data_IF_917309890919
#
_entry.id   IF_917309890919
#
_cell.length_a   1.000
_cell.length_b   1.000
_cell.length_c   1.000
_cell.angle_alpha   90.00
_cell.angle_beta   90.00
_cell.angle_gamma   90.00
#
_symmetry.space_group_name_H-M   'P 1'
#
loop_
_entity.id
_entity.type
_entity.pdbx_description
1 polymer ?
#
# COMPACT_ATOMS: atom_id res chain seq x y z
N UNK A 1 16.96 -13.55 -30.52
CA UNK A 1 16.60 -14.85 -29.60
C UNK A 1 16.67 -14.91 -28.31
N UNK A 2 17.78 -14.53 -27.59
CA UNK A 2 17.45 -14.86 -25.87
C UNK A 2 16.18 -13.88 -25.38
N UNK A 3 16.77 -12.44 -25.69
CA UNK A 3 15.90 -11.18 -25.29
C UNK A 3 14.47 -11.21 -26.02
N UNK A 4 13.97 -12.15 -27.42
CA UNK A 4 13.11 -11.94 -27.63
C UNK A 4 12.02 -12.94 -26.46
N UNK A 5 12.93 -14.14 -26.60
CA UNK A 5 12.69 -15.00 -25.87
C UNK A 5 11.70 -14.54 -24.31
N UNK A 6 12.69 -13.43 -23.81
CA UNK A 6 12.39 -12.77 -22.74
C UNK A 6 11.13 -12.19 -22.66
N UNK A 7 10.89 -11.09 -23.89
CA UNK A 7 9.94 -10.87 -24.03
C UNK A 7 8.58 -11.32 -24.32
N UNK A 8 8.45 -12.37 -24.59
CA UNK A 8 7.55 -13.65 -25.13
C UNK A 8 6.77 -14.26 -23.54
N UNK A 9 8.02 -14.42 -22.66
CA UNK A 9 7.90 -15.07 -21.53
C UNK A 9 6.87 -14.27 -20.66
N UNK A 10 7.41 -12.77 -20.83
CA UNK A 10 6.77 -11.42 -19.64
C UNK A 10 5.10 -11.33 -20.70
N UNK A 11 5.00 -11.14 -21.89
CA UNK A 11 3.73 -10.57 -22.17
C UNK A 11 2.71 -11.82 -21.89
N UNK A 12 1.76 -11.54 -21.56
CA UNK A 12 0.55 -12.29 -21.28
C UNK A 12 -0.21 -12.59 -22.52
N UNK A 13 -0.69 -13.42 -22.80
CA UNK A 13 -1.46 -13.45 -24.63
C UNK A 13 -2.60 -12.11 -24.21
N UNK A 14 -2.86 -12.32 -22.75
CA UNK A 14 -4.52 -11.15 -22.87
C UNK A 14 -3.02 -9.99 -23.38
N UNK A 15 -2.56 -9.29 -22.53
CA UNK A 15 -1.71 -8.10 -22.89
C UNK A 15 -1.34 -7.66 -24.39
N UNK A 16 -0.94 -8.80 -24.86
CA UNK A 16 -0.21 -9.06 -26.60
C UNK A 16 -1.40 -8.72 -27.15
N UNK A 17 -3.10 -9.68 -26.97
CA UNK A 17 -3.89 -9.06 -27.95
C UNK A 17 -4.33 -8.14 -27.39
N UNK A 18 -4.54 -7.33 -26.57
CA UNK A 18 -4.69 -6.37 -25.76
C UNK A 18 -3.60 -5.13 -26.61
N UNK A 19 -2.53 -4.95 -26.64
CA UNK A 19 -2.09 -4.66 -27.72
C UNK A 19 -2.76 -4.41 -28.89
N UNK A 20 -2.46 -5.75 -29.94
CA UNK A 20 -2.63 -5.58 -31.18
C UNK A 20 -4.35 -5.66 -31.44
N UNK A 21 -5.51 -5.60 -30.85
CA UNK A 21 -6.51 -5.98 -31.06
C UNK A 21 -7.16 -4.76 -31.28
N UNK A 22 -8.41 -4.00 -32.27
CA UNK A 22 -8.86 -2.44 -32.81
C UNK A 22 -9.34 -2.09 -31.45
N UNK A 23 -9.84 -1.04 -31.20
CA UNK A 23 -10.34 -0.24 -29.86
C UNK A 23 -11.92 -1.19 -29.74
N UNK A 24 -12.96 -1.42 -30.69
CA UNK A 24 -13.96 -2.52 -31.15
C UNK A 24 -14.04 -4.06 -30.51
N UNK A 25 -12.68 -4.25 -30.15
CA UNK A 25 -12.82 -5.50 -29.61
C UNK A 25 -12.25 -5.50 -28.12
N UNK A 26 -12.00 -4.23 -27.75
CA UNK A 26 -11.44 -4.04 -26.30
C UNK A 26 -12.71 -3.33 -25.62
N UNK A 27 -13.30 -3.71 -24.20
CA UNK A 27 -13.44 -2.83 -23.37
C UNK A 27 -12.62 -2.91 -21.71
N UNK A 28 -13.35 -1.57 -21.41
CA UNK A 28 -12.60 -1.82 -19.88
C UNK A 28 -14.03 -1.15 -18.48
N UNK A 29 -13.93 -2.01 -17.64
CA UNK A 29 -14.22 -1.63 -16.63
C UNK A 29 -13.99 -0.21 -16.17
N UNK A 30 -14.66 0.90 -16.31
CA UNK A 30 -14.18 2.34 -15.34
C UNK A 30 -14.62 2.28 -14.11
N UNK A 31 -15.85 1.43 -13.78
CA UNK A 31 -16.60 1.50 -12.53
C UNK A 31 -16.05 0.97 -11.41
N UNK A 32 -15.81 1.41 -10.23
CA UNK A 32 -15.22 0.67 -9.31
C UNK A 32 -16.14 0.69 -7.68
N UNK A 33 -16.51 -0.32 -7.04
CA UNK A 33 -17.11 -0.21 -6.24
C UNK A 33 -16.76 -0.95 -4.81
N UNK A 34 -15.34 -0.77 -5.28
CA UNK A 34 -14.54 -1.42 -3.71
C UNK A 34 -14.20 -0.44 -2.58
N UNK A 35 -13.03 0.48 -3.27
CA UNK A 35 -12.57 1.16 -2.02
C UNK A 35 -13.04 2.55 -2.07
N UNK A 36 -12.46 3.35 -0.93
CA UNK A 36 -13.31 4.73 -1.36
C UNK A 36 -12.11 5.56 -2.02
N UNK A 37 -13.10 7.05 -2.62
CA UNK A 37 -12.62 7.79 -3.67
C UNK A 37 -11.19 7.95 -3.32
N UNK A 38 -10.73 8.37 -2.45
CA UNK A 38 -9.45 8.64 -1.62
C UNK A 38 -8.44 8.12 -2.14
N UNK A 39 -8.80 7.04 -1.95
CA UNK A 39 -7.94 5.49 -2.04
C UNK A 39 -7.63 5.15 -4.04
N UNK A 40 -8.83 5.54 -4.12
CA UNK A 40 -9.28 5.19 -5.80
C UNK A 40 -7.90 6.77 -6.76
N UNK A 41 -7.87 7.74 -6.52
CA UNK A 41 -7.21 8.40 -6.69
C UNK A 41 -5.74 7.90 -6.71
N UNK A 42 -5.06 7.46 -5.73
CA UNK A 42 -3.81 6.61 -5.78
C UNK A 42 -3.98 5.70 -6.85
N UNK A 43 -5.03 5.28 -7.63
CA UNK A 43 -5.00 4.35 -8.98
C UNK A 43 -5.22 4.32 -10.19
N UNK A 44 -5.82 5.76 -9.95
CA UNK A 44 -6.79 6.33 -11.33
C UNK A 44 -5.80 6.42 -12.50
N UNK A 45 -4.47 6.73 -12.05
CA UNK A 45 -3.54 7.17 -12.92
C UNK A 45 -2.88 5.48 -14.04
N UNK A 46 -3.00 4.48 -13.15
CA UNK A 46 -3.02 2.91 -13.91
C UNK A 46 -4.10 2.86 -14.97
N UNK A 47 -5.00 3.50 -14.79
CA UNK A 47 -6.22 3.04 -15.93
C UNK A 47 -6.99 4.30 -16.45
N UNK A 48 -5.74 4.95 -16.66
CA UNK A 48 -5.94 6.46 -17.91
C UNK A 48 -5.68 6.20 -19.28
N UNK A 49 -6.49 6.20 -20.20
CA UNK A 49 -5.84 5.79 -21.29
C UNK A 49 -7.14 6.43 -22.38
N UNK A 50 -6.68 7.50 -23.08
CA UNK A 50 -7.56 8.76 -23.84
C UNK A 50 -8.40 8.97 -22.74
N UNK A 51 -9.85 9.18 -23.00
CA UNK A 51 -10.96 9.37 -22.02
C UNK A 51 -11.84 8.08 -21.18
N UNK A 52 -10.89 7.69 -21.04
CA UNK A 52 -11.15 6.28 -19.98
C UNK A 52 -10.21 7.05 -18.44
N UNK A 53 -11.39 6.79 -17.45
CA UNK A 53 -10.76 7.09 -16.00
C UNK A 53 -11.44 6.47 -14.97
N UNK A 54 -10.53 6.21 -14.28
CA UNK A 54 -11.20 4.97 -13.11
C UNK A 54 -12.02 6.04 -12.21
N UNK A 55 -13.56 5.51 -12.30
CA UNK A 55 -14.60 6.58 -11.61
C UNK A 55 -15.24 4.89 -10.60
N UNK A 56 -15.70 6.35 -9.51
CA UNK A 56 -16.02 5.96 -8.30
C UNK A 56 -17.75 5.34 -8.22
N UNK A 57 -17.64 4.20 -8.37
CA UNK A 57 -19.46 4.03 -8.24
C UNK A 57 -20.16 3.51 -7.10
N UNK A 58 -19.71 4.07 -5.81
CA UNK A 58 -20.31 4.53 -4.73
C UNK A 58 -20.96 5.58 -4.97
N UNK A 59 -21.94 5.40 -4.22
CA UNK A 59 -22.93 6.57 -4.25
C UNK A 59 -22.38 8.04 -2.64
N UNK A 60 -21.74 7.17 -1.83
CA UNK A 60 -21.03 8.22 -0.94
C UNK A 60 -20.10 6.79 -0.04
N UNK A 61 -19.03 7.69 -0.86
CA UNK A 61 -17.73 7.02 -0.39
C UNK A 61 -17.59 6.88 1.43
N UNK A 62 -17.60 8.36 1.73
CA UNK A 62 -17.53 8.51 3.14
C UNK A 62 -18.33 7.86 3.92
N UNK A 63 -19.35 7.36 3.91
CA UNK A 63 -20.83 6.40 4.55
C UNK A 63 -20.53 5.20 4.44
N UNK A 64 -20.08 4.89 2.85
CA UNK A 64 -20.09 3.40 2.57
C UNK A 64 -18.57 2.43 3.13
N UNK A 65 -17.95 3.56 3.32
CA UNK A 65 -16.29 2.94 3.98
C UNK A 65 -15.86 3.82 4.54
N UNK A 66 -16.77 4.36 6.02
CA UNK A 66 -16.25 4.55 7.40
C UNK A 66 -15.81 3.33 7.99
N UNK A 67 -14.50 3.39 8.39
CA UNK A 67 -13.41 2.36 9.00
C UNK A 67 -13.71 2.47 10.49
N UNK A 68 -15.02 3.59 10.57
CA UNK A 68 -15.17 3.52 12.08
C UNK A 68 -13.90 3.55 13.82
N UNK A 69 -13.13 4.39 13.12
CA UNK A 69 -11.57 4.66 13.92
C UNK A 69 -10.85 5.97 13.97
N UNK A 70 -11.33 6.31 15.34
CA UNK A 70 -10.97 7.22 16.16
C UNK A 70 -10.18 7.38 17.13
N UNK A 71 -9.07 8.01 16.67
CA UNK A 71 -7.91 7.77 17.83
C UNK A 71 -6.90 9.08 18.00
N UNK A 72 -5.62 9.20 17.98
CA UNK A 72 -4.84 10.68 18.28
C UNK A 72 -4.23 10.45 17.26
N UNK A 73 -3.70 9.84 16.20
CA UNK A 73 -3.25 9.61 14.57
C UNK A 73 -4.15 9.63 13.87
N UNK A 74 -5.44 8.60 13.85
CA UNK A 74 -6.60 8.68 12.82
C UNK A 74 -7.65 8.80 13.54
N UNK A 75 -8.29 9.54 12.42
CA UNK A 75 -9.52 10.09 12.49
C UNK A 75 -10.71 9.66 11.45
N UNK A 76 -11.92 9.29 12.07
CA UNK A 76 -12.77 8.90 10.64
C UNK A 76 -12.88 9.54 9.11
N UNK A 77 -12.05 10.43 8.98
CA UNK A 77 -11.84 11.06 7.71
C UNK A 77 -11.05 10.67 6.96
N UNK A 78 -10.27 10.18 7.72
CA UNK A 78 -8.58 9.42 6.90
C UNK A 78 -9.01 8.25 6.25
N UNK A 79 -8.94 7.89 4.47
CA UNK A 79 -9.01 6.86 3.90
C UNK A 79 -7.54 6.62 3.54
N UNK A 80 -6.38 7.74 3.40
CA UNK A 80 -5.40 7.34 2.67
C UNK A 80 -4.45 8.47 3.79
N UNK A 81 -3.62 7.83 4.35
CA UNK A 81 -2.01 8.42 4.67
C UNK A 81 -0.79 7.78 4.27
N UNK A 82 0.32 8.66 4.72
CA UNK A 82 1.07 7.94 4.28
C UNK A 82 2.28 8.84 5.41
N UNK A 83 2.26 7.36 6.56
CA UNK A 83 3.85 8.07 7.43
C UNK A 83 5.38 8.14 7.00
N UNK A 84 5.26 9.08 6.93
CA UNK A 84 6.61 9.45 5.60
C UNK A 84 7.83 9.77 6.71
N UNK A 85 8.81 8.53 6.80
CA UNK A 85 10.21 8.27 7.03
C UNK A 85 11.48 9.34 6.44
N UNK A 86 11.93 10.04 7.43
CA UNK A 86 13.69 10.52 6.75
C UNK A 86 14.27 9.48 6.17
N UNK A 87 14.69 10.09 5.49
CA UNK A 87 16.34 9.49 4.46
C UNK A 87 17.27 9.54 5.37
N UNK A 88 17.17 9.22 6.29
CA UNK A 88 18.67 9.01 7.51
C UNK A 88 18.65 8.02 7.67
N UNK A 89 19.95 7.63 8.74
CA UNK A 89 20.78 6.68 8.85
C UNK A 89 20.24 5.37 10.11
N UNK A 90 18.98 6.19 10.60
CA UNK A 90 18.60 5.53 12.03
C UNK A 90 17.04 4.94 10.98
N UNK A 91 16.86 4.93 9.84
CA UNK A 91 15.48 4.38 9.20
C UNK A 91 16.14 4.09 8.05
N UNK A 92 17.62 3.67 7.62
CA UNK A 92 17.73 3.17 6.72
C UNK A 92 17.68 1.55 6.56
N UNK A 93 17.38 0.81 5.58
CA UNK A 93 17.11 -0.94 5.23
C UNK A 93 18.43 -1.54 5.71
N UNK A 94 18.06 -2.66 6.22
CA UNK A 94 18.84 -3.53 6.36
C UNK A 94 19.06 -4.84 5.86
N UNK A 95 19.92 -6.38 5.90
CA UNK A 95 19.80 -7.13 5.06
C UNK A 95 20.80 -8.38 5.78
N UNK A 96 19.68 -9.02 6.42
CA UNK A 96 20.11 -10.39 7.18
C UNK A 96 21.99 -11.06 6.53
N UNK A 97 22.50 -11.23 7.34
CA UNK A 97 23.89 -11.58 6.58
C UNK A 97 23.97 -13.12 5.87
N UNK A 98 23.65 -12.87 4.82
CA UNK A 98 24.23 -14.13 3.58
C UNK A 98 22.57 -14.33 3.15
N UNK A 99 21.20 -13.55 3.35
CA UNK A 99 19.96 -13.33 2.96
C UNK A 99 20.46 -12.36 1.38
N UNK A 100 18.70 -12.71 0.63
CA UNK A 100 19.41 -11.75 -0.26
C UNK A 100 17.92 -10.52 -0.20
N UNK A 101 16.99 -10.72 0.91
CA UNK A 101 15.70 -10.18 1.03
C UNK A 101 16.50 -8.65 1.84
N UNK A 102 15.67 -7.14 2.07
CA UNK A 102 15.77 -6.27 2.71
C UNK A 102 14.93 -6.04 4.26
N UNK A 103 14.72 -5.60 5.07
CA UNK A 103 13.62 -5.29 6.32
C UNK A 103 14.35 -3.97 6.80
N UNK A 104 13.59 -3.42 7.01
CA UNK A 104 13.85 -2.10 7.66
C UNK A 104 13.12 -2.12 9.17
N UNK A 105 14.02 -1.64 10.14
CA UNK A 105 13.29 -2.18 11.28
C UNK A 105 12.92 -0.82 12.10
N UNK A 106 13.09 0.59 12.06
CA UNK A 106 12.73 1.46 12.14
C UNK A 106 11.05 1.30 11.47
N UNK A 107 10.56 1.09 10.23
CA UNK A 107 9.22 0.88 9.60
C UNK A 107 8.55 -0.31 10.46
N UNK A 108 9.22 -1.34 10.77
CA UNK A 108 8.69 -2.35 11.44
C UNK A 108 8.38 -1.98 13.16
N UNK A 109 8.69 -1.11 13.67
CA UNK A 109 8.48 -0.23 14.75
C UNK A 109 7.22 0.59 14.45
N UNK A 110 6.98 1.45 13.19
CA UNK A 110 6.17 1.97 13.15
C UNK A 110 4.58 1.05 12.83
N UNK A 111 4.92 0.34 12.05
CA UNK A 111 4.23 -0.63 11.67
C UNK A 111 3.48 -1.68 13.42
N UNK A 112 4.42 -1.52 14.13
CA UNK A 112 4.05 -2.51 15.40
C UNK A 112 2.99 -1.26 15.74
N UNK A 113 3.44 0.07 16.23
CA UNK A 113 2.50 0.94 16.69
C UNK A 113 1.10 1.44 16.14
N UNK A 114 1.09 1.24 14.53
CA UNK A 114 -0.08 1.63 13.92
C UNK A 114 -1.21 0.54 14.56
N UNK A 115 -0.49 -0.94 14.07
CA UNK A 115 -1.39 -1.75 14.48
C UNK A 115 -1.97 -2.13 16.12
N UNK A 116 -1.26 -1.59 16.82
CA UNK A 116 -1.73 -1.28 18.44
C UNK A 116 -3.17 0.25 18.68
N UNK A 117 -2.29 1.10 17.80
CA UNK A 117 -3.29 2.05 17.04
C UNK A 117 -5.25 1.61 16.68
N UNK A 118 -4.67 1.07 16.01
CA UNK A 118 -6.06 0.31 14.91
C UNK A 118 -6.85 -0.86 16.23
N UNK A 119 -6.07 -1.60 16.87
CA UNK A 119 -6.90 -2.15 17.81
C UNK A 119 -7.22 -2.03 18.90
N UNK A 120 -6.58 -0.83 19.31
CA UNK A 120 -7.23 0.27 20.31
C UNK A 120 -8.27 1.19 19.69
N UNK A 121 -8.52 1.24 18.61
CA UNK A 121 -9.75 2.36 18.06
C UNK A 121 -10.56 1.12 17.92
N UNK A 122 -10.35 0.06 17.55
CA UNK A 122 -11.28 -0.84 17.02
C UNK A 122 -12.34 -1.27 18.19
N UNK A 123 -11.52 -1.33 19.56
CA UNK A 123 -11.83 -1.70 20.99
C UNK A 123 -13.16 -0.49 21.70
N UNK A 124 -12.31 0.59 21.20
CA UNK A 124 -13.42 1.62 21.52
C UNK A 124 -14.46 2.04 21.23
N UNK A 125 -14.78 1.68 19.11
CA UNK A 125 -15.86 1.88 18.71
C UNK A 125 -17.04 0.26 18.97
N UNK A 126 -16.43 -0.55 19.62
CA UNK A 126 -16.98 -1.39 20.12
C UNK A 126 -17.91 -0.81 21.08
N UNK A 127 -17.22 -0.05 22.16
CA UNK A 127 -17.45 0.23 23.73
C UNK A 127 -18.59 1.48 23.11
N UNK A 128 -18.26 2.50 22.24
CA UNK A 128 -18.90 3.69 21.62
C UNK A 128 -20.46 3.13 21.13
N UNK A 129 -20.45 1.59 20.65
CA UNK A 129 -21.76 1.27 20.18
C UNK A 129 -21.71 1.40 18.31
N UNK A 130 -20.35 1.41 17.58
CA UNK A 130 -20.15 1.86 16.65
C UNK A 130 -19.99 0.43 15.61
N UNK A 131 -19.34 -0.67 16.56
CA UNK A 131 -18.95 -1.29 15.97
C UNK A 131 -19.79 -2.87 16.83
N UNK A 132 -20.11 -4.15 15.71
CA UNK A 132 -20.20 -5.16 17.59
C UNK A 132 -19.70 -5.89 18.26
N UNK A 133 -20.02 -6.01 18.95
CA UNK A 133 -18.93 -6.86 20.15
C UNK A 133 -18.07 -7.80 18.82
N UNK A 134 -18.65 -8.81 18.70
CA UNK A 134 -17.94 -9.95 18.00
C UNK A 134 -17.31 -9.67 16.41
N UNK A 135 -17.84 -8.29 15.77
CA UNK A 135 -16.93 -8.13 14.77
C UNK A 135 -15.48 -7.90 14.78
N UNK A 136 -14.72 -8.43 13.97
CA UNK A 136 -13.50 -7.81 13.76
C UNK A 136 -13.10 -7.17 12.42
N UNK A 137 -12.56 -5.99 12.48
CA UNK A 137 -11.59 -5.31 11.16
C UNK A 137 -10.38 -5.85 10.34
N UNK A 138 -11.01 -6.27 9.48
CA UNK A 138 -9.36 -6.94 8.81
C UNK A 138 -8.61 -6.09 7.85
N UNK A 139 -7.40 -6.56 8.64
CA UNK A 139 -6.20 -5.70 8.68
C UNK A 139 -4.98 -6.42 8.13
N UNK A 140 -4.73 -6.44 6.55
CA UNK A 140 -3.46 -6.49 5.76
C UNK A 140 -2.36 -5.45 6.08
N UNK A 141 -1.21 -6.53 6.23
CA UNK A 141 -0.23 -5.64 6.32
C UNK A 141 0.77 -6.19 4.61
N UNK A 142 1.37 -5.26 3.87
CA UNK A 142 1.55 -5.64 2.96
C UNK A 142 3.29 -5.25 2.89
N UNK A 143 4.22 -5.97 2.33
CA UNK A 143 5.62 -5.82 1.99
C UNK A 143 5.99 -6.15 0.49
N UNK A 144 6.82 -5.26 -0.14
CA UNK A 144 7.39 -6.04 -1.21
C UNK A 144 8.91 -7.12 -1.10
N UNK A 145 9.12 -7.27 0.46
CA UNK A 145 10.48 -7.37 0.40
C UNK A 145 10.24 -9.05 1.77
N UNK A 146 10.26 -9.91 1.58
CA UNK A 146 9.56 -11.39 2.19
C UNK A 146 10.42 -11.53 3.65
N UNK A 147 11.65 -10.48 3.72
CA UNK A 147 11.94 -10.90 5.27
C UNK A 147 11.44 -9.64 6.03
N UNK A 148 10.57 -8.68 5.39
CA UNK A 148 10.13 -8.14 6.42
C UNK A 148 8.66 -8.72 6.29
N UNK A 149 8.18 -9.18 5.72
CA UNK A 149 7.06 -9.83 5.30
C UNK A 149 6.80 -11.14 7.03
N UNK A 150 8.16 -11.67 7.06
CA UNK A 150 8.43 -12.66 8.00
C UNK A 150 8.51 -11.80 9.58
N UNK A 151 9.23 -10.67 9.43
CA UNK A 151 9.28 -9.85 10.65
C UNK A 151 8.53 -9.75 11.32
N UNK A 152 7.10 -9.53 10.25
CA UNK A 152 5.44 -8.35 10.34
C UNK A 152 4.78 -9.87 11.02
N UNK A 153 4.89 -10.93 10.43
CA UNK A 153 4.10 -11.99 10.69
C UNK A 153 4.42 -12.30 12.21
N UNK A 154 5.97 -12.87 12.37
CA UNK A 154 6.27 -12.63 13.83
C UNK A 154 5.74 -11.45 15.20
N UNK A 155 6.12 -10.49 14.92
CA UNK A 155 5.44 -9.05 15.39
C UNK A 155 3.72 -9.33 15.74
N UNK A 156 3.41 -9.90 14.69
CA UNK A 156 1.71 -9.47 14.84
C UNK A 156 1.22 -11.01 15.64
N UNK A 157 2.24 -12.09 15.64
CA UNK A 157 1.89 -13.76 15.93
C UNK A 157 2.59 -14.00 17.39
N UNK A 158 3.27 -13.31 17.92
CA UNK A 158 4.26 -13.11 19.04
C UNK A 158 4.03 -12.45 20.14
N UNK A 159 4.25 -10.92 19.60
CA UNK A 159 4.24 -9.82 20.55
C UNK A 159 2.76 -8.83 20.18
N UNK A 160 2.53 -8.75 19.45
CA UNK A 160 0.73 -7.90 19.21
C UNK A 160 -0.22 -8.75 19.78
N UNK A 161 -0.76 -10.04 19.22
CA UNK A 161 -1.87 -10.71 19.30
C UNK A 161 -2.95 -10.14 19.47
N UNK A 162 -2.94 -9.30 18.51
CA UNK A 162 -4.45 -8.72 18.62
C UNK A 162 -5.85 -9.30 18.49
N UNK A 163 -6.70 -9.17 19.72
CA UNK A 163 -7.86 -9.25 19.70
C UNK A 163 -9.11 -9.22 18.75
N UNK A 164 -9.20 -8.14 18.58
CA UNK A 164 -10.12 -7.17 17.77
C UNK A 164 -9.96 -6.67 16.52
N UNK A 165 -8.52 -7.57 15.87
CA UNK A 165 -8.41 -7.88 14.52
C UNK A 165 -7.99 -9.37 13.71
N UNK A 166 -8.89 -8.79 12.47
CA UNK A 166 -8.37 -10.50 11.67
C UNK A 166 -7.00 -9.69 10.94
N UNK A 167 -5.55 -9.97 11.12
CA UNK A 167 -4.75 -9.34 10.79
C UNK A 167 -3.89 -10.50 9.64
N UNK A 168 -3.80 -10.26 8.34
CA UNK A 168 -2.78 -11.14 7.41
C UNK A 168 -1.77 -10.05 7.12
N UNK A 169 -0.62 -10.99 6.93
CA UNK A 169 0.26 -10.46 6.02
C UNK A 169 1.24 -11.22 4.98
N UNK A 170 1.86 -10.80 4.29
CA UNK A 170 1.89 -11.30 2.69
C UNK A 170 2.67 -10.15 2.23
N UNK A 171 3.32 -10.64 1.22
CA UNK A 171 3.83 -10.29 -0.08
C UNK A 171 2.61 -9.76 -1.03
N UNK A 172 2.97 -8.94 -2.14
CA UNK A 172 1.61 -8.13 -2.97
C UNK A 172 1.44 -9.25 -3.59
N UNK A 173 2.27 -10.61 -3.80
CA UNK A 173 1.55 -11.77 -5.17
C UNK A 173 0.75 -12.19 -4.34
N UNK A 174 0.60 -12.21 -2.98
CA UNK A 174 -0.04 -13.39 -1.80
C UNK A 174 -1.62 -12.27 -1.87
N UNK A 175 -1.72 -11.21 -1.90
CA UNK A 175 -2.62 -10.74 -2.08
C UNK A 175 -3.45 -10.23 -3.04
N UNK A 176 -3.02 -10.91 -4.46
CA UNK A 176 -3.65 -11.08 -5.63
C UNK A 176 -5.12 -11.63 -4.94
N UNK A 177 -6.25 -10.85 -5.76
CA UNK A 177 -7.64 -11.18 -5.40
C UNK A 177 -8.12 -11.49 -4.42
N UNK A 178 -7.29 -10.82 -3.37
CA UNK A 178 -7.49 -10.60 -1.70
C UNK A 178 -8.31 -9.02 -1.55
N UNK A 179 -8.48 -8.46 -0.68
CA UNK A 179 -9.28 -7.30 -0.06
C UNK A 179 -9.17 -7.35 1.64
N UNK A 180 -8.90 -6.29 1.78
CA UNK A 180 -8.82 -5.83 3.42
C UNK A 180 -9.50 -4.61 3.92
N UNK A 181 -10.49 -4.74 4.76
CA UNK A 181 -10.65 -3.05 5.16
C UNK A 181 -9.41 -2.34 5.37
N UNK A 182 -8.55 -2.45 6.20
CA UNK A 182 -7.47 -1.62 6.22
C UNK A 182 -6.21 -2.81 5.19
N UNK A 183 -5.24 -1.24 4.68
CA UNK A 183 -3.83 -1.87 4.00
C UNK A 183 -2.77 -0.96 5.10
N UNK A 184 -2.07 -1.54 5.32
CA UNK A 184 -0.57 -1.09 5.88
C UNK A 184 0.18 -1.54 4.97
N UNK A 185 1.09 -0.90 4.14
CA UNK A 185 1.67 -1.14 2.93
C UNK A 185 3.60 -0.40 3.07
N UNK A 186 4.28 -1.79 3.86
CA UNK A 186 5.49 -0.99 4.10
C UNK A 186 6.26 -0.93 3.00
N UNK A 187 7.24 0.34 2.45
CA UNK A 187 8.12 0.16 1.13
C UNK A 187 9.16 -0.28 1.52
N UNK A 188 9.82 -0.45 2.80
CA UNK A 188 11.31 -1.39 3.33
C UNK A 188 12.50 0.14 2.64
N UNK A 189 12.28 0.01 1.32
CA UNK A 189 13.34 0.98 0.71
C UNK A 189 13.63 2.34 1.25
N UNK A 190 15.33 2.77 2.05
CA UNK A 190 15.40 3.48 2.47
C UNK A 190 17.26 3.43 2.49
N UNK A 191 17.66 4.41 1.72
CA UNK A 191 18.96 4.36 1.71
C UNK A 191 19.45 5.19 1.39
N UNK A 192 21.48 5.59 1.28
CA UNK A 192 22.20 6.31 0.47
C UNK A 192 22.78 6.49 -0.44
N UNK A 193 22.71 4.98 -0.88
CA UNK A 193 23.78 4.17 -1.69
C UNK A 193 22.87 5.25 -3.46
N UNK A 194 24.34 5.74 -4.16
CA UNK A 194 24.08 6.88 -5.22
C UNK A 194 23.55 5.93 -6.45
N UNK A 195 23.38 4.91 -6.42
CA UNK A 195 22.38 4.06 -7.66
C UNK A 195 20.95 4.33 -7.26
N UNK A 196 20.41 4.81 -5.82
CA UNK A 196 18.85 4.70 -5.90
C UNK A 196 17.93 3.69 -5.88
N UNK A 197 18.42 2.39 -5.83
CA UNK A 197 17.92 1.15 -6.26
C UNK A 197 16.53 0.76 -5.44
N UNK A 198 15.12 1.13 -5.38
CA UNK A 198 14.21 0.66 -4.93
C UNK A 198 13.28 -0.45 -4.79
N UNK A 199 14.26 -1.71 -5.76
CA UNK A 199 14.22 -3.03 -5.74
C UNK A 199 12.85 -3.51 -6.63
N UNK A 200 11.81 -4.10 -5.82
CA UNK A 200 10.78 -4.79 -6.03
C UNK A 200 10.01 -3.77 -6.46
N UNK A 201 9.71 -2.62 -5.51
CA UNK A 201 9.00 -1.58 -5.97
C UNK A 201 9.00 -0.34 -7.00
N UNK A 202 9.58 -0.66 -7.66
CA UNK A 202 9.79 -0.20 -9.10
C UNK A 202 8.74 -0.81 -10.30
N UNK A 203 8.27 -1.56 -9.45
CA UNK A 203 6.96 -2.83 -10.85
C UNK A 203 5.69 -1.37 -10.41
N UNK A 204 5.32 -0.87 -11.07
CA UNK A 204 4.14 -0.40 -10.93
C UNK A 204 2.96 -1.48 -11.08
N UNK A 205 2.66 -2.52 -11.64
CA UNK A 205 1.87 -3.71 -11.49
C UNK A 205 1.81 -3.82 -9.97
N UNK A 206 2.94 -4.19 -9.38
CA UNK A 206 2.39 -4.23 -8.06
C UNK A 206 2.21 -3.60 -6.94
N UNK A 207 2.57 -2.26 -7.31
CA UNK A 207 2.03 -0.87 -6.37
C UNK A 207 0.51 -1.21 -6.72
N UNK A 208 0.29 -0.87 -8.18
CA UNK A 208 -1.18 -1.18 -8.37
C UNK A 208 -2.13 -1.69 -7.47
N UNK A 209 -1.68 -3.32 -7.51
CA UNK A 209 -1.92 -3.97 -6.86
C UNK A 209 -2.37 -3.81 -5.17
N UNK A 210 -1.09 -3.57 -4.55
CA UNK A 210 -1.29 -3.03 -3.18
C UNK A 210 -1.63 -2.20 -3.39
N UNK A 211 -1.98 -0.75 -3.09
CA UNK A 211 -2.85 0.13 -3.38
C UNK A 211 -4.07 0.22 -3.04
N UNK A 212 -4.31 -1.10 -4.38
CA UNK A 212 -6.16 -1.47 -4.29
C UNK A 212 -6.16 -2.64 -3.45
N UNK A 213 -5.97 -2.95 -2.56
CA UNK A 213 -6.41 -4.13 -1.39
C UNK A 213 -7.19 -3.52 -0.57
N UNK A 214 -6.96 -2.26 -0.37
CA UNK A 214 -7.69 -1.99 0.75
C UNK A 214 -9.46 -0.92 0.76
N UNK A 215 -10.44 -1.45 1.18
CA UNK A 215 -11.60 -1.31 1.16
C UNK A 215 -11.86 0.64 1.87
N UNK A 216 -11.38 1.05 2.67
CA UNK A 216 -11.71 1.90 3.72
C UNK A 216 -10.45 2.08 4.11
N UNK A 217 -9.57 1.74 4.71
CA UNK A 217 -8.28 2.51 5.41
C UNK A 217 -7.23 2.02 4.63
N UNK A 218 -6.01 3.16 3.55
CA UNK A 218 -4.82 2.78 3.23
C UNK A 218 -3.88 3.38 4.00
N UNK A 219 -2.82 3.08 4.91
CA UNK A 219 -1.58 3.35 5.17
C UNK A 219 -0.29 3.25 4.80
N UNK A 220 0.07 3.87 3.85
CA UNK A 220 1.82 3.71 3.27
C UNK A 220 2.67 4.28 4.52
N UNK A 221 3.64 3.51 4.47
CA UNK A 221 5.14 3.81 5.37
C UNK A 221 6.07 2.84 4.98
N UNK A 222 7.11 4.39 4.81
CA UNK A 222 8.36 4.62 4.20
C UNK A 222 8.88 6.03 4.07
N UNK A 223 9.78 6.25 3.10
CA UNK A 223 10.67 7.53 3.13
C UNK A 223 9.84 8.05 1.79
N UNK A 224 9.59 9.32 1.52
CA UNK A 224 8.85 9.58 0.70
C UNK A 224 10.31 10.59 -0.36
N UNK A 225 10.84 10.96 -0.14
CA UNK A 225 12.25 11.19 0.11
C UNK A 225 13.07 9.97 -1.12
N UNK A 226 13.56 9.19 -0.72
CA UNK A 226 13.57 7.46 -0.96
C UNK A 226 13.07 7.41 -2.65
N UNK A 227 11.46 7.99 -2.75
CA UNK A 227 11.06 7.05 -4.12
C UNK A 227 10.60 8.36 -4.74
N UNK A 228 10.26 9.30 -3.90
CA UNK A 228 10.84 10.41 -5.05
C UNK A 228 11.77 11.88 -5.26
N UNK A 229 12.97 11.52 -4.74
CA UNK A 229 14.09 12.07 -4.89
C UNK A 229 15.32 11.27 -5.27
N UNK A 230 15.45 10.11 -4.37
CA UNK A 230 16.90 9.21 -4.94
C UNK A 230 16.58 8.74 -5.70
N UNK A 231 15.30 8.03 -5.48
CA UNK A 231 15.11 6.95 -6.95
C UNK A 231 15.71 7.75 -8.52
N UNK A 232 16.19 6.85 -9.31
CA UNK A 232 16.76 7.36 -10.57
C UNK A 232 16.25 7.14 -11.47
N UNK A 233 15.25 6.32 -11.89
CA UNK A 233 14.31 5.99 -12.90
C UNK A 233 13.06 6.79 -13.24
N UNK A 234 13.01 7.92 -13.99
CA UNK A 234 12.26 8.69 -13.86
C UNK A 234 10.88 8.45 -14.43
N UNK A 235 10.45 7.52 -14.99
CA UNK A 235 9.31 7.39 -14.91
C UNK A 235 8.31 6.31 -13.74
N UNK A 236 9.73 5.62 -12.68
CA UNK A 236 9.22 5.27 -11.17
C UNK A 236 8.98 6.54 -10.15
N UNK A 237 10.06 7.59 -10.55
CA UNK A 237 10.11 8.46 -9.71
C UNK A 237 8.75 9.73 -10.09
N UNK A 238 8.22 9.70 -11.29
CA UNK A 238 6.79 10.48 -11.43
C UNK A 238 6.05 9.39 -11.25
N UNK A 239 6.11 8.39 -11.07
CA UNK A 239 4.83 7.49 -10.84
C UNK A 239 4.57 8.19 -8.70
N UNK A 240 5.83 7.72 -8.06
CA UNK A 240 5.74 7.95 -6.38
C UNK A 240 5.48 9.48 -6.09
N UNK A 241 5.96 10.46 -6.86
CA UNK A 241 5.42 11.65 -7.03
C UNK A 241 4.13 12.25 -7.06
N UNK A 242 3.62 11.17 -7.95
CA UNK A 242 1.78 11.05 -8.25
C UNK A 242 1.00 10.76 -7.16
N UNK A 243 1.81 9.43 -6.43
CA UNK A 243 1.37 9.31 -5.41
C UNK A 243 1.54 10.16 -4.01
N UNK A 244 2.87 10.44 -3.46
CA UNK A 244 2.61 11.36 -2.82
C UNK A 244 2.37 13.02 -2.74
N UNK A 245 1.82 13.53 -4.31
CA UNK A 245 1.07 14.93 -4.16
C UNK A 245 -0.62 14.19 -4.28
N UNK A 246 -1.35 13.05 -4.44
CA UNK A 246 -2.34 12.16 -3.83
C UNK A 246 -2.56 12.56 -2.61
N UNK A 247 -1.70 12.04 -1.68
CA UNK A 247 -1.21 11.62 -0.38
C UNK A 247 -1.58 13.21 0.33
N UNK A 248 -0.72 13.83 0.09
CA UNK A 248 -0.74 15.12 0.34
C UNK A 248 -1.87 16.24 -0.09
N UNK A 249 -2.76 15.84 -1.17
CA UNK A 249 -3.60 16.97 -1.19
C UNK A 249 -4.83 16.88 -0.35
N UNK A 250 -4.72 15.40 0.18
CA UNK A 250 -6.06 14.38 1.20
C UNK A 250 -5.57 14.69 2.51
N UNK A 251 -4.64 16.02 2.53
CA UNK A 251 -3.88 16.05 4.36
C UNK A 251 -3.63 14.52 4.97
N UNK A 252 -3.62 13.75 3.90
CA UNK A 252 -2.48 12.98 4.78
C UNK A 252 -1.02 12.02 5.29
N UNK A 253 -0.38 13.00 4.37
CA UNK A 253 1.17 13.14 4.99
C UNK A 253 1.69 13.38 6.27
N UNK A 254 1.75 12.20 7.03
CA UNK A 254 2.11 11.98 8.38
C UNK A 254 4.22 11.83 8.76
N UNK A 255 4.62 13.37 9.26
CA UNK A 255 6.19 12.97 9.37
C UNK A 255 6.30 12.06 10.74
N UNK A 256 7.10 11.45 10.44
CA UNK A 256 8.13 10.58 11.42
C UNK A 256 9.24 11.38 11.94
N UNK A 257 9.36 12.21 12.82
CA UNK A 257 10.71 12.70 13.32
C UNK A 257 11.85 11.70 13.85
N UNK A 258 11.13 10.96 14.91
CA UNK A 258 11.85 9.82 15.85
C UNK A 258 10.91 8.85 15.97
N UNK A 259 11.83 7.58 16.42
CA UNK A 259 11.46 6.65 16.81
C UNK A 259 11.94 5.80 18.15
#
# INVERSE_FOLDING_TARGET
MQREMKKLLNESLFERLFRTLPRQNKTMLSIQYRMHEKIMETIAPFYKDGDYELQCGLSNSDELRDHLLESSKITRKDHLLWLDTPNTPSFFEDQVKGGTSRFNEAELTIVQDTLLEIEQATEKAKKDGLMKPDEKKSVGVISFYGEQVKRIDRLIQQEIRPQQLHCRTGSVDKFQGMEMDIIILSFVRNHDNKNGDIGFAKDYRRLNVALSRARELLIIVGSSDMFTIHTKNTSTRNMYKQLLEVVDHQGGLHKIEQI
#
